data_IF_781756987551
#
_entry.id   IF_781756987551
#
_cell.length_a   1.000
_cell.length_b   1.000
_cell.length_c   1.000
_cell.angle_alpha   90.00
_cell.angle_beta   90.00
_cell.angle_gamma   90.00
#
_symmetry.space_group_name_H-M   'P 1'
#
loop_
_entity.id
_entity.type
_entity.pdbx_description
1 polymer ?
#
# COMPACT_ATOMS: atom_id res chain seq x y z
N UNK A 1 -12.62 3.56 26.61
CA UNK A 1 -11.60 2.25 26.45
C UNK A 1 -11.67 1.78 25.55
N UNK A 2 -10.59 1.52 24.45
CA UNK A 2 -11.18 0.51 23.15
C UNK A 2 -10.13 -0.53 23.53
N UNK A 3 -10.63 -1.77 23.95
CA UNK A 3 -9.83 -2.99 24.10
C UNK A 3 -10.13 -3.68 23.03
N UNK A 4 -8.82 -4.40 22.29
CA UNK A 4 -8.38 -4.89 21.30
C UNK A 4 -8.32 -6.44 21.37
N UNK A 5 -9.03 -7.24 21.09
CA UNK A 5 -8.85 -9.08 21.31
C UNK A 5 -8.11 -9.04 20.41
N UNK A 6 -6.67 -8.89 20.01
CA UNK A 6 -6.55 -9.68 19.07
C UNK A 6 -6.16 -11.03 18.89
N UNK A 7 -6.21 -11.93 19.35
CA UNK A 7 -6.14 -13.18 19.43
C UNK A 7 -7.64 -13.82 19.10
N UNK A 8 -8.26 -13.31 19.63
CA UNK A 8 -9.78 -14.14 19.59
C UNK A 8 -10.63 -13.52 18.14
N UNK A 9 -9.95 -12.56 17.24
CA UNK A 9 -10.67 -11.98 16.01
C UNK A 9 -9.16 -12.16 14.79
N UNK A 10 -8.47 -12.40 15.25
CA UNK A 10 -7.18 -13.19 14.50
C UNK A 10 -7.64 -13.02 13.12
N UNK A 11 -8.52 -14.63 12.91
CA UNK A 11 -8.70 -14.71 11.47
C UNK A 11 -9.93 -13.29 10.72
N UNK A 12 -10.51 -12.77 11.69
CA UNK A 12 -11.35 -11.43 10.79
C UNK A 12 -10.46 -10.32 10.63
N UNK A 13 -9.43 -9.91 11.36
CA UNK A 13 -8.56 -8.72 10.93
C UNK A 13 -7.26 -9.68 9.89
N UNK A 14 -7.21 -10.64 9.60
CA UNK A 14 -6.27 -11.28 8.93
C UNK A 14 -7.21 -10.95 7.09
N UNK A 15 -8.49 -11.84 7.56
CA UNK A 15 -9.58 -11.65 6.36
C UNK A 15 -9.70 -10.31 5.91
N UNK A 16 -10.25 -8.92 6.84
CA UNK A 16 -9.96 -7.85 6.76
C UNK A 16 -8.85 -7.09 5.43
N UNK A 17 -7.55 -7.52 6.20
CA UNK A 17 -6.72 -6.96 5.17
C UNK A 17 -6.16 -7.82 3.66
N UNK A 18 -6.12 -8.91 3.87
CA UNK A 18 -6.37 -9.57 2.57
C UNK A 18 -8.02 -8.91 1.52
N UNK A 19 -8.70 -8.21 2.48
CA UNK A 19 -9.76 -8.06 1.24
C UNK A 19 -9.56 -6.58 0.89
N UNK A 20 -8.58 -5.80 1.66
CA UNK A 20 -8.33 -4.46 1.20
C UNK A 20 -7.20 -4.62 0.40
N UNK A 21 -6.08 -5.32 0.38
CA UNK A 21 -4.75 -5.83 -0.36
C UNK A 21 -5.69 -5.96 -1.73
N UNK A 22 -7.00 -6.82 -1.85
CA UNK A 22 -7.25 -7.16 -2.92
C UNK A 22 -8.15 -6.10 -3.62
N UNK A 23 -8.69 -5.50 -3.18
CA UNK A 23 -9.66 -4.24 -3.42
C UNK A 23 -8.42 -3.26 -4.32
N UNK A 24 -7.43 -3.27 -3.49
CA UNK A 24 -6.22 -2.54 -3.89
C UNK A 24 -5.80 -3.16 -5.68
N UNK A 25 -5.61 -3.84 -5.71
CA UNK A 25 -4.85 -4.92 -6.32
C UNK A 25 -5.72 -4.98 -7.72
N UNK A 26 -7.09 -5.20 -7.39
CA UNK A 26 -8.29 -5.26 -8.67
C UNK A 26 -9.10 -4.21 -8.70
N UNK A 27 -8.51 -3.06 -8.49
CA UNK A 27 -9.31 -1.24 -8.48
C UNK A 27 -9.07 -1.37 -10.33
N UNK A 28 -9.76 -0.82 -10.84
CA UNK A 28 -9.70 -0.04 -12.42
C UNK A 28 -8.26 0.80 -12.03
N UNK A 29 -7.95 1.39 -11.50
CA UNK A 29 -6.71 2.29 -11.02
C UNK A 29 -5.33 2.07 -11.17
N UNK A 30 -5.19 0.20 -11.05
CA UNK A 30 -4.25 -0.84 -10.72
C UNK A 30 -3.94 -0.75 -12.09
N UNK A 31 -2.48 -0.99 -12.55
CA UNK A 31 -2.13 -1.50 -13.46
C UNK A 31 -1.19 -2.86 -12.80
N UNK A 32 -1.43 -3.99 -13.78
CA UNK A 32 -0.67 -5.59 -13.49
C UNK A 32 0.47 -4.90 -14.67
N UNK A 33 1.84 -5.07 -14.03
CA UNK A 33 2.28 -5.13 -15.15
C UNK A 33 3.37 -6.83 -15.23
N UNK A 34 3.20 -7.37 -16.28
CA UNK A 34 3.36 -8.69 -15.95
C UNK A 34 4.95 -8.57 -16.45
N UNK A 35 5.27 -9.68 -15.93
CA UNK A 35 7.26 -9.70 -16.37
C UNK A 35 7.35 -10.24 -17.63
N UNK A 36 8.07 -9.88 -18.25
CA UNK A 36 8.35 -9.72 -19.48
C UNK A 36 9.94 -10.67 -20.31
N UNK A 37 10.19 -10.81 -21.09
CA UNK A 37 12.14 -11.31 -21.40
C UNK A 37 12.85 -9.89 -21.62
N UNK A 38 12.61 -8.75 -22.12
CA UNK A 38 12.83 -7.70 -21.85
C UNK A 38 13.30 -6.87 -20.45
N UNK A 39 12.31 -6.83 -19.48
CA UNK A 39 12.50 -6.91 -18.42
C UNK A 39 13.41 -7.86 -17.22
N UNK A 40 13.14 -8.96 -17.78
CA UNK A 40 14.43 -9.70 -17.05
C UNK A 40 15.29 -9.81 -17.50
N UNK A 41 15.75 -9.15 -18.51
CA UNK A 41 17.20 -9.01 -19.38
C UNK A 41 17.85 -8.38 -18.73
N UNK A 42 16.95 -6.85 -18.69
CA UNK A 42 17.39 -5.73 -17.77
C UNK A 42 18.18 -6.18 -16.46
N UNK A 43 17.49 -6.89 -15.65
CA UNK A 43 17.80 -7.04 -14.00
C UNK A 43 18.72 -8.13 -13.99
N UNK A 44 18.81 -9.63 -15.48
CA UNK A 44 20.34 -9.64 -15.49
C UNK A 44 21.63 -9.18 -16.39
N UNK A 45 21.27 -8.18 -16.71
CA UNK A 45 22.29 -7.02 -16.57
C UNK A 45 22.97 -6.32 -15.74
N UNK A 46 22.09 -5.93 -14.84
CA UNK A 46 21.96 -5.25 -13.37
C UNK A 46 22.73 -6.12 -12.88
N UNK A 47 22.63 -7.47 -12.55
CA UNK A 47 23.67 -8.39 -11.82
C UNK A 47 24.70 -8.33 -12.15
N UNK A 48 25.06 -8.61 -13.69
CA UNK A 48 26.42 -8.88 -14.00
C UNK A 48 27.30 -7.24 -13.99
N UNK A 49 26.55 -6.34 -14.16
CA UNK A 49 27.21 -4.97 -13.76
C UNK A 49 27.02 -4.90 -12.11
N UNK A 50 27.03 -5.37 -11.28
CA UNK A 50 27.12 -5.50 -9.82
C UNK A 50 26.42 -3.72 -9.65
N UNK A 51 25.15 -3.46 -10.08
CA UNK A 51 24.18 -2.59 -10.37
C UNK A 51 23.53 -2.23 -8.80
N UNK A 52 23.20 -1.34 -7.71
CA UNK A 52 21.84 -1.41 -6.79
C UNK A 52 20.64 -1.99 -7.67
N UNK A 53 19.86 -2.83 -7.08
CA UNK A 53 20.01 -3.64 -5.80
C UNK A 53 21.32 -4.22 -5.60
N UNK A 54 21.28 -5.32 -6.64
CA UNK A 54 22.42 -6.51 -6.84
C UNK A 54 23.89 -6.16 -7.04
N UNK A 55 23.97 -4.99 -6.37
CA UNK A 55 25.32 -4.96 -6.46
C UNK A 55 26.06 -5.53 -4.87
N UNK A 56 25.41 -6.35 -3.83
CA UNK A 56 25.83 -6.87 -2.15
C UNK A 56 25.95 -8.07 -2.29
N UNK A 57 26.32 -8.64 -1.88
CA UNK A 57 26.29 -10.39 -1.57
C UNK A 57 25.16 -11.18 -1.95
N UNK A 58 24.04 -10.56 -0.79
CA UNK A 58 22.75 -11.32 -0.89
C UNK A 58 22.33 -10.51 -1.45
N UNK A 59 21.87 -10.17 -2.68
CA UNK A 59 20.89 -9.59 -3.38
C UNK A 59 19.61 -10.15 -3.71
N UNK A 60 18.57 -8.87 -3.64
CA UNK A 60 17.60 -9.48 -4.01
C UNK A 60 16.78 -9.19 -5.49
N UNK A 61 16.85 -10.38 -6.53
CA UNK A 61 15.94 -10.40 -7.96
C UNK A 61 14.95 -9.66 -7.91
N UNK A 62 13.97 -9.88 -7.08
CA UNK A 62 12.61 -9.34 -7.07
C UNK A 62 12.79 -7.33 -6.88
N UNK A 63 13.99 -7.04 -5.56
CA UNK A 63 13.71 -5.30 -5.76
C UNK A 63 14.37 -5.16 -7.11
N UNK A 64 15.29 -5.87 -7.80
CA UNK A 64 15.45 -5.58 -8.97
C UNK A 64 15.01 -5.39 -10.05
N UNK A 65 13.78 -6.35 -10.03
CA UNK A 65 12.69 -6.48 -11.10
C UNK A 65 11.55 -5.30 -11.20
N UNK A 66 11.38 -4.43 -9.20
CA UNK A 66 10.46 -3.59 -9.26
C UNK A 66 11.63 -2.49 -9.56
N UNK A 67 12.77 -2.12 -9.25
CA UNK A 67 13.42 -1.26 -9.97
C UNK A 67 13.61 -1.28 -11.54
N UNK A 68 13.95 -1.76 -12.23
CA UNK A 68 13.75 -2.00 -13.77
C UNK A 68 12.73 -1.93 -14.25
N UNK A 69 11.54 -2.34 -13.52
CA UNK A 69 9.84 -1.78 -13.87
C UNK A 69 10.06 -0.45 -13.85
N UNK A 70 10.51 0.80 -12.67
CA UNK A 70 10.61 1.92 -12.87
C UNK A 70 11.04 2.79 -13.59
N UNK A 71 12.22 1.85 -13.42
CA UNK A 71 13.20 2.58 -14.76
C UNK A 71 12.67 2.90 -16.42
N UNK A 72 12.25 1.60 -16.29
CA UNK A 72 11.00 1.22 -17.96
C UNK A 72 9.59 1.55 -18.07
N UNK A 73 9.35 2.29 -17.04
CA UNK A 73 8.10 2.25 -16.75
C UNK A 73 7.21 2.90 -18.15
N UNK A 74 7.98 3.82 -19.21
CA UNK A 74 7.57 4.19 -20.05
C UNK A 74 7.25 3.28 -21.12
N UNK A 75 7.52 2.07 -20.87
CA UNK A 75 7.42 0.80 -21.82
C UNK A 75 6.05 0.31 -21.68
N UNK A 76 5.58 0.50 -20.31
CA UNK A 76 4.17 -0.41 -19.87
C UNK A 76 2.87 0.44 -19.53
N UNK A 77 3.35 1.77 -19.30
CA UNK A 77 2.59 2.96 -19.24
C UNK A 77 2.59 4.67 -19.77
N UNK A 78 1.81 5.26 -20.49
CA UNK A 78 1.90 6.68 -21.23
C UNK A 78 2.23 7.00 -20.20
N UNK A 79 3.05 8.28 -19.93
CA UNK A 79 3.09 9.53 -19.24
C UNK A 79 2.84 10.95 -19.61
N UNK A 80 2.42 11.46 -19.31
CA UNK A 80 1.83 13.29 -19.45
C UNK A 80 3.34 14.00 -18.71
N UNK A 81 3.54 15.04 -19.04
CA UNK A 81 4.00 16.07 -18.49
C UNK A 81 4.09 16.43 -17.27
N UNK A 82 2.73 16.70 -17.13
CA UNK A 82 2.53 16.87 -15.66
C UNK A 82 2.73 15.86 -14.56
N UNK A 83 2.61 14.14 -14.94
CA UNK A 83 2.71 13.16 -14.36
C UNK A 83 3.75 13.09 -13.50
N UNK A 84 3.22 12.49 -12.00
CA UNK A 84 4.39 12.40 -11.18
C UNK A 84 4.64 10.95 -10.73
N UNK A 85 6.14 10.25 -9.95
CA UNK A 85 5.97 8.66 -10.24
C UNK A 85 6.67 8.68 -8.56
N UNK A 86 5.69 8.22 -7.63
CA UNK A 86 6.15 8.20 -6.23
C UNK A 86 6.45 6.50 -6.06
N UNK A 87 7.92 6.44 -5.79
CA UNK A 87 8.62 5.03 -5.19
C UNK A 87 8.66 5.27 -3.70
N UNK A 88 7.56 3.97 -3.62
CA UNK A 88 7.28 4.09 -1.85
C UNK A 88 7.86 2.66 -1.46
N UNK A 89 8.65 3.12 -0.53
CA UNK A 89 9.21 1.56 0.31
C UNK A 89 9.38 1.73 1.59
N UNK A 90 9.07 0.94 2.22
CA UNK A 90 10.58 0.49 3.96
C UNK A 90 12.07 -0.03 3.75
N UNK A 91 11.65 -0.36 3.04
CA UNK A 91 13.20 -0.97 2.54
C UNK A 91 14.33 -0.46 2.28
N UNK A 92 14.73 1.01 2.57
CA UNK A 92 15.36 2.40 2.14
C UNK A 92 16.77 1.45 1.99
N UNK A 93 17.53 0.27 2.62
CA UNK A 93 18.91 0.12 2.93
C UNK A 93 19.38 -0.70 0.77
N UNK A 94 18.06 -1.36 0.30
CA UNK A 94 19.05 -1.39 -0.91
C UNK A 94 18.16 -0.58 -1.98
N UNK A 95 17.73 0.78 -1.56
CA UNK A 95 17.44 1.89 -2.64
C UNK A 95 17.98 2.65 -2.83
N UNK A 96 18.44 3.41 -1.11
CA UNK A 96 18.88 4.48 -0.79
C UNK A 96 20.56 4.81 -1.01
N UNK A 97 20.86 5.80 -1.35
CA UNK A 97 22.59 6.35 -1.10
C UNK A 97 23.06 6.29 0.11
N UNK A 98 22.29 6.28 1.30
CA UNK A 98 23.07 6.07 2.12
C UNK A 98 21.91 5.92 3.53
N UNK A 99 22.21 5.59 4.84
CA UNK A 99 21.18 5.49 6.00
C UNK A 99 20.88 6.85 6.20
N UNK A 100 21.37 7.72 6.25
CA UNK A 100 20.81 9.00 6.59
C UNK A 100 20.16 9.95 5.95
N UNK A 101 20.15 9.39 4.41
CA UNK A 101 19.24 9.74 3.37
C UNK A 101 18.53 9.13 2.67
N UNK A 102 17.53 8.78 3.54
CA UNK A 102 16.70 7.35 3.43
C UNK A 102 15.83 7.41 2.36
N UNK A 103 15.46 8.60 2.03
CA UNK A 103 14.37 8.98 0.98
C UNK A 103 15.17 9.87 -0.61
N UNK A 104 16.89 9.02 -0.60
CA UNK A 104 17.37 9.94 -1.48
C UNK A 104 18.10 8.56 -2.34
N UNK A 105 17.83 8.15 -3.72
CA UNK A 105 18.49 7.12 -4.43
C UNK A 105 19.32 6.77 -4.21
N UNK A 106 20.23 5.41 -4.20
CA UNK A 106 21.72 5.08 -4.54
C UNK A 106 22.14 5.64 -5.91
N UNK A 107 23.35 6.07 -6.38
CA UNK A 107 24.03 6.61 -7.20
C UNK A 107 23.67 5.85 -8.60
N UNK A 108 23.53 4.21 -8.28
CA UNK A 108 23.23 3.59 -9.31
C UNK A 108 21.84 4.01 -10.26
N UNK A 109 20.60 3.99 -9.18
CA UNK A 109 19.51 3.80 -9.84
C UNK A 109 19.25 5.78 -10.21
N UNK A 110 19.75 6.59 -9.49
CA UNK A 110 19.60 7.83 -9.75
C UNK A 110 20.09 8.19 -11.22
N UNK A 111 21.27 7.20 -11.52
CA UNK A 111 22.20 7.35 -13.21
C UNK A 111 20.86 6.75 -14.05
N UNK A 112 20.46 6.04 -13.68
CA UNK A 112 19.54 5.35 -14.95
C UNK A 112 18.50 5.79 -15.13
N UNK A 113 17.39 6.76 -14.12
CA UNK A 113 16.58 7.74 -14.01
C UNK A 113 17.13 8.66 -15.05
N UNK A 114 18.31 9.38 -14.82
CA UNK A 114 18.75 10.56 -15.85
C UNK A 114 18.54 9.97 -17.02
N UNK A 115 19.01 8.67 -17.21
CA UNK A 115 19.79 8.51 -18.31
C UNK A 115 17.73 7.79 -19.02
N UNK A 116 16.98 7.82 -18.21
CA UNK A 116 15.58 6.95 -18.85
C UNK A 116 14.61 8.62 -18.62
N UNK A 117 15.31 9.70 -18.31
CA UNK A 117 14.64 11.30 -18.68
C UNK A 117 13.38 10.75 -17.51
N UNK A 118 13.74 9.94 -16.23
CA UNK A 118 12.54 10.62 -15.06
C UNK A 118 12.84 10.93 -13.77
N UNK A 119 14.02 11.62 -13.86
CA UNK A 119 14.69 11.68 -12.10
C UNK A 119 13.96 13.30 -12.07
N UNK A 120 13.16 13.81 -12.82
CA UNK A 120 12.57 14.77 -12.61
C UNK A 120 10.74 14.99 -12.22
N UNK A 121 10.52 13.33 -12.72
CA UNK A 121 8.74 13.13 -12.35
C UNK A 121 9.33 12.46 -10.98
N UNK A 122 10.12 11.32 -11.10
CA UNK A 122 10.50 9.88 -9.84
C UNK A 122 10.45 10.45 -8.26
N UNK A 123 9.94 10.44 -7.63
CA UNK A 123 10.26 10.71 -6.65
C UNK A 123 10.08 9.41 -5.52
N UNK A 124 11.30 9.52 -4.45
CA UNK A 124 11.46 8.23 -3.22
C UNK A 124 11.30 8.97 -2.68
N UNK A 125 10.07 7.98 -1.60
CA UNK A 125 9.42 8.27 -0.12
C UNK A 125 8.96 7.29 0.93
N UNK A 126 9.35 7.15 1.76
CA UNK A 126 10.06 5.96 2.85
C UNK A 126 8.52 5.24 3.09
N UNK A 127 6.86 6.12 3.19
CA UNK A 127 5.92 5.48 3.45
C UNK A 127 4.58 6.33 2.74
N UNK A 128 3.67 5.52 2.73
CA UNK A 128 2.67 6.00 1.80
C UNK A 128 1.88 6.97 2.69
N UNK A 129 1.75 6.84 3.98
CA UNK A 129 0.40 7.43 4.92
C UNK A 129 1.14 9.30 4.91
N UNK A 130 2.13 9.38 4.58
CA UNK A 130 3.16 10.53 4.77
C UNK A 130 3.08 11.00 3.69
N UNK A 131 2.81 10.54 2.42
CA UNK A 131 3.55 11.18 0.81
C UNK A 131 1.31 11.27 0.52
N UNK A 132 0.69 10.55 0.91
CA UNK A 132 -0.60 10.83 0.74
C UNK A 132 -0.75 12.55 1.72
N UNK A 133 -0.36 12.33 2.61
CA UNK A 133 -0.50 13.68 3.53
C UNK A 133 0.00 14.97 3.51
N UNK A 134 1.60 14.69 2.52
CA UNK A 134 2.42 16.14 2.49
C UNK A 134 2.13 16.65 0.58
N UNK A 135 2.45 15.52 -0.31
CA UNK A 135 2.53 15.65 -1.58
C UNK A 135 0.81 15.65 -2.31
N UNK A 136 -0.51 14.96 -1.31
CA UNK A 136 -1.92 14.87 -1.71
C UNK A 136 -2.39 15.58 -1.30
N UNK A 137 -2.05 16.10 -0.25
CA UNK A 137 -3.13 16.66 0.75
C UNK A 137 -4.12 16.52 1.24
N UNK A 138 -4.32 15.10 1.59
CA UNK A 138 -4.78 14.77 2.33
C UNK A 138 -5.06 14.71 3.73
N UNK A 139 -5.85 15.97 4.17
CA UNK A 139 -5.35 16.53 5.08
C UNK A 139 -6.67 14.94 6.17
N UNK A 140 -7.71 14.37 5.63
CA UNK A 140 -8.02 12.99 6.26
C UNK A 140 -7.37 11.58 5.35
N UNK A 141 -6.32 11.61 5.42
CA UNK A 141 -6.11 10.02 5.64
C UNK A 141 -6.20 9.70 6.84
N UNK A 142 -6.91 10.36 7.98
CA UNK A 142 -7.19 9.54 9.27
C UNK A 142 -8.76 9.39 8.67
N UNK A 143 -9.63 8.59 9.51
CA UNK A 143 -11.53 9.26 9.80
C UNK A 143 -12.19 7.91 8.93
N UNK A 144 -11.88 8.10 7.53
CA UNK A 144 -13.20 7.35 7.00
C UNK A 144 -13.04 5.68 7.27
N UNK A 145 -11.52 5.24 7.16
CA UNK A 145 -12.08 3.53 7.65
C UNK A 145 -12.68 3.55 8.94
N UNK A 146 -11.84 4.50 9.71
CA UNK A 146 -12.58 4.49 11.18
C UNK A 146 -14.11 4.61 12.11
N UNK A 147 -14.47 5.35 11.18
CA UNK A 147 -15.72 6.63 11.04
C UNK A 147 -16.76 4.65 10.44
N UNK A 148 -16.48 4.79 9.52
CA UNK A 148 -17.41 3.18 8.59
C UNK A 148 -17.54 2.45 9.64
N UNK A 149 -15.77 2.14 10.33
CA UNK A 149 -16.15 1.16 11.33
C UNK A 149 -16.79 1.63 12.99
N UNK A 150 -17.00 2.87 12.77
CA UNK A 150 -17.19 3.38 14.19
C UNK A 150 -18.89 3.31 13.79
N UNK A 151 -19.71 4.03 12.59
CA UNK A 151 -21.15 3.73 12.16
C UNK A 151 -21.52 2.72 11.93
N UNK A 152 -20.90 1.60 11.58
CA UNK A 152 -21.18 0.29 10.91
C UNK A 152 -21.34 -0.62 12.91
N UNK A 153 -20.57 -0.22 13.96
CA UNK A 153 -20.62 -0.92 15.00
C UNK A 153 -21.62 -0.02 16.04
N UNK A 154 -21.64 1.47 15.84
CA UNK A 154 -22.98 2.06 16.09
C UNK A 154 -24.49 2.02 15.50
N UNK A 155 -24.56 1.39 14.49
CA UNK A 155 -25.77 0.49 13.40
C UNK A 155 -26.18 -0.55 14.16
N UNK A 156 -24.70 -1.71 14.51
CA UNK A 156 -24.75 -2.81 15.14
C UNK A 156 -25.49 -2.57 16.81
N UNK A 157 -24.86 -1.90 17.43
CA UNK A 157 -25.18 -1.83 18.62
C UNK A 157 -26.87 -1.40 18.25
N UNK A 158 -27.22 -0.37 18.02
CA UNK A 158 -28.79 -0.11 18.11
C UNK A 158 -29.38 -0.80 17.36
N UNK A 159 -29.10 -2.20 16.39
CA UNK A 159 -30.20 -3.12 15.62
C UNK A 159 -30.10 -3.98 16.88
N UNK A 160 -29.26 -4.64 17.65
CA UNK A 160 -29.17 -5.20 19.05
C UNK A 160 -30.03 -4.80 19.91
N UNK A 161 -29.79 -3.35 20.21
CA UNK A 161 -31.22 -2.80 21.62
C UNK A 161 -32.16 -3.15 21.00
N UNK A 162 -32.45 -2.66 19.82
CA UNK A 162 -33.99 -2.97 19.65
C UNK A 162 -34.38 -4.29 19.19
N UNK A 163 -33.65 -5.03 19.07
CA UNK A 163 -34.47 -6.21 18.79
C UNK A 163 -34.64 -6.79 20.32
N UNK A 164 -33.27 -6.47 21.59
CA UNK A 164 -33.49 -7.11 22.76
C UNK A 164 -34.76 -6.24 23.33
N UNK A 165 -34.83 -5.25 23.31
CA UNK A 165 -36.44 -4.08 23.66
C UNK A 165 -37.47 -4.68 23.00
N UNK A 166 -37.51 -4.76 22.10
CA UNK A 166 -38.75 -5.39 20.99
C UNK A 166 -39.19 -6.90 21.79
N UNK A 167 -37.95 -7.85 22.22
CA UNK A 167 -38.22 -9.55 22.15
C UNK A 167 -38.72 -9.30 23.75
N UNK A 168 -38.34 -8.53 25.01
CA UNK A 168 -38.54 -7.87 26.11
C UNK A 168 -40.16 -7.12 26.36
N UNK A 169 -40.53 -6.56 25.06
CA UNK A 169 -41.62 -5.93 25.27
C UNK A 169 -42.73 -7.10 24.87
N UNK A 170 -42.44 -8.06 23.78
CA UNK A 170 -43.18 -9.07 23.29
C UNK A 170 -43.71 -10.43 24.53
N UNK A 171 -42.35 -10.30 25.66
CA UNK A 171 -42.29 -11.42 26.55
C UNK A 171 -43.13 -10.83 27.98
N UNK A 172 -42.83 -9.43 27.47
CA UNK A 172 -44.06 -8.37 28.78
C UNK A 172 -45.28 -9.04 28.50
N UNK A 173 -45.86 -8.60 27.61
CA UNK A 173 -46.79 -8.80 26.76
C UNK A 173 -47.71 -10.23 27.03
N UNK A 174 -47.16 -11.29 26.85
CA UNK A 174 -47.16 -12.76 27.11
C UNK A 174 -47.49 -12.98 28.52
N UNK A 175 -46.73 -12.22 29.29
CA UNK A 175 -46.81 -12.25 30.95
C UNK A 175 -47.62 -11.73 31.29
N UNK A 176 -48.55 -10.62 30.79
CA UNK A 176 -50.01 -9.90 31.53
C UNK A 176 -50.57 -10.54 30.88
N UNK A 177 -51.06 -10.76 29.89
CA UNK A 177 -52.42 -12.00 28.77
C UNK A 177 -52.49 -13.19 29.76
N UNK A 178 -51.47 -13.64 30.79
CA UNK A 178 -52.05 -15.04 31.15
C UNK A 178 -51.87 -14.77 32.39
#
# INVERSE_FOLDING_TARGET
MVIFFLERNKEKYIRGSINRVNRLFNNTNSIKIETDEKLLSRVFRRKVFKKCPLHRNDPSYQDALIIETLISIKDYIPLNEEDRIFFITKNFKDFSASKDKRETFHPHIEEDLNCSGLNSIVQFRGLLYKTLKDDFKQESIATQLVVEELENYLVKQAENQWVGEADMLDALEDYYNH
#
